data_IF_492660687618
#
_entry.id   IF_492660687618
#
_cell.length_a   1.000
_cell.length_b   1.000
_cell.length_c   1.000
_cell.angle_alpha   90.00
_cell.angle_beta   90.00
_cell.angle_gamma   90.00
#
_symmetry.space_group_name_H-M   'P 1'
#
loop_
_entity.id
_entity.type
_entity.pdbx_description
1 polymer ?
#
# COMPACT_ATOMS: atom_id res chain seq x y z
N UNK A 1 -15.21 -4.31 -2.85
CA UNK A 1 -13.91 -3.77 -2.39
C UNK A 1 -12.70 -4.99 -1.96
N UNK A 2 -12.08 -4.88 -2.42
CA UNK A 2 -10.72 -6.16 -1.68
C UNK A 2 -9.90 -5.76 -1.08
N UNK A 3 -9.86 -4.43 -0.36
CA UNK A 3 -9.19 -3.98 0.48
C UNK A 3 -9.98 -3.90 1.86
N UNK A 4 -8.88 -4.36 2.48
CA UNK A 4 -9.31 -4.38 4.21
C UNK A 4 -9.11 -3.47 4.76
N UNK A 5 -10.31 -2.62 5.56
CA UNK A 5 -10.66 -1.28 6.64
C UNK A 5 -9.34 -1.67 7.69
N UNK A 6 -8.82 -0.99 7.95
CA UNK A 6 -7.67 -0.62 8.78
C UNK A 6 -8.36 0.32 10.17
N UNK A 7 -8.30 -0.05 11.22
CA UNK A 7 -8.55 0.73 12.46
C UNK A 7 -7.11 1.19 12.81
N UNK A 8 -7.36 1.91 13.56
CA UNK A 8 -5.89 2.99 13.90
C UNK A 8 -6.68 3.87 15.22
N UNK A 9 -6.06 3.63 16.51
CA UNK A 9 -5.74 4.00 17.60
C UNK A 9 -4.49 5.13 17.85
N UNK A 10 -5.57 6.81 17.59
CA UNK A 10 -4.23 7.95 17.49
C UNK A 10 -4.87 9.11 18.86
N UNK A 11 -3.87 8.91 19.80
CA UNK A 11 -4.13 9.87 20.70
C UNK A 11 -5.43 9.39 21.92
N UNK A 12 -5.76 8.13 21.93
CA UNK A 12 -6.60 7.86 22.29
C UNK A 12 -7.96 7.47 21.69
N UNK A 13 -8.04 8.43 20.39
CA UNK A 13 -9.57 8.05 19.48
C UNK A 13 -9.30 7.03 18.63
N UNK A 14 -10.44 6.24 17.89
CA UNK A 14 -10.43 5.12 16.82
C UNK A 14 -10.94 6.00 15.73
N UNK A 15 -9.82 5.52 14.76
CA UNK A 15 -10.18 5.66 13.22
C UNK A 15 -10.38 4.62 12.67
N UNK A 16 -10.81 4.87 11.21
CA UNK A 16 -10.71 3.68 10.33
C UNK A 16 -10.34 4.12 9.42
N UNK A 17 -9.49 3.67 8.45
CA UNK A 17 -9.03 3.93 7.32
C UNK A 17 -9.42 2.96 6.18
N UNK A 18 -9.96 3.33 5.18
CA UNK A 18 -10.81 2.40 3.92
C UNK A 18 -10.75 2.81 2.46
N UNK A 19 -10.56 2.32 1.57
CA UNK A 19 -10.59 2.54 0.57
C UNK A 19 -11.43 1.37 -0.58
N UNK A 20 -11.35 1.68 -1.83
CA UNK A 20 -11.88 1.20 -3.00
C UNK A 20 -11.23 0.52 -4.10
N UNK A 21 -11.62 -0.33 -4.72
CA UNK A 21 -10.83 -1.11 -5.98
C UNK A 21 -12.24 -1.07 -7.40
N UNK A 22 -11.70 -0.92 -8.17
CA UNK A 22 -12.54 -0.35 -9.73
C UNK A 22 -12.20 -1.09 -10.58
N UNK A 23 -13.54 -2.34 -11.22
CA UNK A 23 -12.94 -2.85 -12.58
C UNK A 23 -14.14 -2.47 -13.17
N UNK A 24 -13.33 -2.69 -14.84
CA UNK A 24 -14.14 -2.18 -16.14
C UNK A 24 -15.32 -3.78 -16.19
N UNK A 25 -16.54 -3.34 -16.89
CA UNK A 25 -17.40 -4.27 -16.47
C UNK A 25 -18.86 -4.23 -15.44
N UNK A 26 -17.95 -3.34 -14.21
CA UNK A 26 -19.29 -2.80 -13.22
C UNK A 26 -19.38 -1.41 -13.83
N UNK A 27 -18.81 -0.96 -14.24
CA UNK A 27 -19.20 0.69 -14.91
C UNK A 27 -18.92 0.82 -16.12
N UNK A 28 -19.14 2.23 -16.70
CA UNK A 28 -19.10 2.26 -18.37
C UNK A 28 -18.02 3.15 -18.81
N UNK A 29 -17.09 3.43 -17.54
CA UNK A 29 -16.03 4.26 -17.91
C UNK A 29 -15.15 3.49 -17.38
N UNK A 30 -13.18 3.68 -18.66
CA UNK A 30 -12.31 3.20 -18.14
C UNK A 30 -11.36 3.78 -17.02
N UNK A 31 -11.87 4.95 -16.62
CA UNK A 31 -11.11 5.18 -15.58
C UNK A 31 -12.60 5.94 -14.07
N UNK A 32 -12.02 5.46 -13.26
CA UNK A 32 -12.44 5.92 -12.00
C UNK A 32 -11.83 7.02 -10.58
N UNK A 33 -12.42 7.84 -10.06
CA UNK A 33 -11.66 8.40 -8.44
C UNK A 33 -11.55 7.50 -7.68
N UNK A 34 -10.56 6.84 -7.07
CA UNK A 34 -10.52 5.88 -6.18
C UNK A 34 -10.31 6.63 -4.57
N UNK A 35 -11.19 7.19 -3.48
CA UNK A 35 -10.92 7.46 -2.36
C UNK A 35 -10.09 6.93 -1.60
N UNK A 36 -9.04 7.53 -0.50
CA UNK A 36 -8.73 6.90 0.37
C UNK A 36 -9.32 7.44 1.44
N UNK A 37 -10.29 6.96 2.44
CA UNK A 37 -10.53 7.86 3.56
C UNK A 37 -10.12 7.51 4.82
N UNK A 38 -10.04 8.47 6.13
CA UNK A 38 -10.25 8.54 7.00
C UNK A 38 -11.27 8.89 7.12
N UNK A 39 -11.61 7.94 8.43
CA UNK A 39 -13.49 8.01 9.01
C UNK A 39 -13.16 7.91 10.15
N UNK A 40 -13.64 9.13 11.57
CA UNK A 40 -13.83 8.73 12.94
C UNK A 40 -15.09 7.48 12.98
N UNK A 41 -14.32 6.34 13.68
CA UNK A 41 -14.87 4.97 13.91
C UNK A 41 -15.92 5.38 15.38
N UNK A 42 -15.87 6.35 15.64
CA UNK A 42 -17.30 6.21 16.61
C UNK A 42 -18.64 7.09 16.44
N UNK A 43 -18.46 8.10 15.25
CA UNK A 43 -19.26 8.85 14.64
C UNK A 43 -19.42 8.48 13.44
N UNK A 44 -18.70 7.94 12.85
CA UNK A 44 -18.92 7.77 10.87
C UNK A 44 -18.41 8.88 10.37
N UNK A 45 -17.80 9.62 10.98
CA UNK A 45 -17.23 10.87 10.32
C UNK A 45 -16.28 11.07 9.37
N UNK A 46 -16.81 11.36 8.05
CA UNK A 46 -15.10 11.70 7.50
C UNK A 46 -14.47 12.58 7.73
N UNK A 47 -13.34 12.39 8.14
CA UNK A 47 -12.51 13.93 7.97
C UNK A 47 -11.62 14.25 7.02
N UNK A 48 -10.87 13.65 6.56
CA UNK A 48 -10.28 13.23 4.76
C UNK A 48 -10.30 12.45 4.19
N UNK A 49 -10.45 12.66 2.84
CA UNK A 49 -10.15 11.71 1.88
C UNK A 49 -8.85 12.18 0.88
N UNK A 50 -8.59 11.40 -0.09
CA UNK A 50 -7.39 11.83 -0.79
C UNK A 50 -7.75 11.04 -1.92
N UNK A 51 -7.60 11.55 -3.69
CA UNK A 51 -8.45 10.76 -4.59
C UNK A 51 -7.40 10.56 -4.96
N UNK A 52 -7.57 9.55 -5.85
CA UNK A 52 -6.52 8.61 -7.28
C UNK A 52 -7.43 8.21 -8.46
N UNK A 53 -7.03 8.90 -9.66
CA UNK A 53 -7.28 8.53 -10.76
C UNK A 53 -7.15 7.28 -11.22
N UNK A 54 -7.57 5.81 -11.41
CA UNK A 54 -7.14 4.80 -11.61
C UNK A 54 -7.87 4.36 -12.68
N UNK A 55 -7.37 3.83 -13.74
CA UNK A 55 -7.45 2.76 -15.05
C UNK A 55 -7.68 1.75 -14.74
N UNK A 56 -8.88 0.86 -15.51
CA UNK A 56 -9.21 -0.60 -16.11
C UNK A 56 -9.94 -0.83 -17.28
N UNK A 57 -9.19 -1.02 -18.13
CA UNK A 57 -9.42 -1.60 -19.53
C UNK A 57 -9.22 -2.75 -19.90
N UNK A 58 -8.35 -3.62 -19.39
CA UNK A 58 -7.93 -4.95 -19.34
C UNK A 58 -9.10 -5.94 -18.46
N UNK A 59 -9.63 -5.86 -17.70
CA UNK A 59 -10.30 -6.60 -16.71
C UNK A 59 -9.68 -6.82 -15.72
N UNK A 60 -8.96 -6.37 -15.31
CA UNK A 60 -7.75 -6.80 -13.96
C UNK A 60 -8.51 -5.12 -13.08
N UNK A 61 -8.08 -5.32 -11.95
CA UNK A 61 -9.02 -4.33 -10.93
C UNK A 61 -8.14 -3.47 -10.50
N UNK A 62 -8.11 -1.91 -10.77
CA UNK A 62 -7.46 -0.85 -10.28
C UNK A 62 -7.63 -0.56 -8.73
N UNK A 63 -7.20 1.04 -8.44
CA UNK A 63 -7.26 1.53 -7.22
C UNK A 63 -6.82 0.45 -6.27
N UNK A 64 -7.17 0.51 -4.65
CA UNK A 64 -6.57 -0.16 -4.08
C UNK A 64 -7.18 -1.76 -3.68
N UNK A 65 -6.83 -2.74 -3.66
CA UNK A 65 -6.86 -3.78 -3.84
C UNK A 65 -5.81 -4.24 -2.42
N UNK A 66 -4.86 -3.74 -2.06
CA UNK A 66 -4.45 -4.09 -0.33
C UNK A 66 -4.74 -3.69 0.84
N UNK A 67 -4.58 -4.28 1.86
CA UNK A 67 -4.70 -3.58 3.26
C UNK A 67 -3.49 -2.40 3.44
N UNK A 68 -4.33 -1.36 3.82
CA UNK A 68 -3.45 0.25 4.31
C UNK A 68 -2.53 -0.85 5.72
N UNK A 69 -1.44 0.00 5.23
CA UNK A 69 -0.30 0.03 6.87
C UNK A 69 -0.56 0.96 7.65
N UNK A 70 -0.93 1.26 8.79
CA UNK A 70 -0.37 2.53 9.84
C UNK A 70 0.67 1.90 10.33
N UNK A 71 1.24 3.47 10.04
CA UNK A 71 2.73 3.32 10.76
C UNK A 71 3.27 3.45 12.31
N UNK A 72 3.80 3.32 12.65
CA UNK A 72 4.41 2.95 14.40
C UNK A 72 5.19 3.66 14.59
N UNK A 73 5.79 4.10 15.73
CA UNK A 73 6.97 4.21 15.79
C UNK A 73 7.31 5.76 15.58
N UNK A 74 8.52 6.08 14.78
CA UNK A 74 8.87 6.85 14.23
C UNK A 74 7.99 6.90 12.72
N UNK A 75 7.35 6.16 12.36
CA UNK A 75 5.84 6.40 11.30
C UNK A 75 4.75 6.62 12.14
N UNK A 76 4.36 7.09 13.15
CA UNK A 76 3.29 6.85 13.94
C UNK A 76 2.41 8.08 12.99
N UNK A 77 3.29 9.10 12.68
CA UNK A 77 1.78 10.15 11.91
C UNK A 77 1.62 9.61 10.18
N UNK A 78 1.89 8.24 9.77
CA UNK A 78 1.81 8.33 8.30
C UNK A 78 1.07 6.95 8.25
N UNK A 79 0.47 6.81 6.98
CA UNK A 79 -0.09 5.00 6.44
C UNK A 79 0.28 5.23 4.91
N UNK A 80 0.72 4.01 4.99
CA UNK A 80 1.04 3.77 3.47
C UNK A 80 -0.09 2.89 2.45
N UNK A 81 -0.37 2.98 1.26
CA UNK A 81 -1.43 2.43 0.72
C UNK A 81 -0.83 2.27 -0.98
N UNK A 82 -1.27 1.10 -1.27
CA UNK A 82 -0.90 0.76 -2.76
C UNK A 82 -1.71 0.53 -3.56
N UNK A 83 -1.48 1.67 -4.83
CA UNK A 83 -2.64 2.06 -5.68
C UNK A 83 -2.72 1.53 -6.50
N UNK A 84 -3.08 0.64 -7.40
CA UNK A 84 -2.87 0.51 -8.25
C UNK A 84 -3.51 1.20 -9.86
N UNK A 85 -2.97 1.18 -10.89
CA UNK A 85 -3.38 1.63 -12.53
C UNK A 85 -3.46 2.86 -12.60
N UNK A 86 -2.40 3.99 -11.84
CA UNK A 86 -2.83 4.96 -11.78
C UNK A 86 -2.44 6.11 -13.10
N UNK A 87 -1.39 5.91 -13.95
CA UNK A 87 -0.83 6.23 -14.88
C UNK A 87 -1.24 5.50 -16.07
N UNK A 88 -1.62 3.96 -15.82
CA UNK A 88 -1.97 2.95 -17.23
C UNK A 88 -2.13 1.76 -16.42
N UNK A 89 -2.66 0.37 -17.59
CA UNK A 89 -2.82 -0.88 -16.67
C UNK A 89 -1.54 -1.71 -16.32
N UNK A 90 -0.30 -1.29 -16.34
CA UNK A 90 0.88 -1.87 -15.67
C UNK A 90 1.55 -0.94 -14.22
N UNK A 91 1.25 0.52 -14.30
CA UNK A 91 1.47 1.49 -13.50
C UNK A 91 0.80 0.82 -12.02
N UNK A 92 1.58 1.57 -11.37
CA UNK A 92 0.61 1.97 -9.83
C UNK A 92 1.93 2.29 -8.85
N UNK A 93 1.33 3.00 -7.82
CA UNK A 93 1.97 4.02 -6.34
C UNK A 93 1.55 3.15 -5.16
N UNK A 94 3.09 3.12 -4.54
CA UNK A 94 3.12 3.30 -3.00
C UNK A 94 3.27 4.50 -2.30
N UNK A 95 1.76 5.14 -1.86
CA UNK A 95 1.68 6.77 -1.32
C UNK A 95 2.42 6.66 -0.29
N UNK A 96 2.72 7.49 0.60
CA UNK A 96 2.35 7.71 2.10
C UNK A 96 1.52 9.08 2.44
N UNK A 97 0.70 8.92 3.11
CA UNK A 97 -0.05 9.89 3.71
C UNK A 97 0.09 10.46 5.12
N UNK A 98 -0.10 11.50 5.02
CA UNK A 98 -0.03 12.46 6.63
C UNK A 98 -1.57 11.97 7.27
N UNK A 99 -1.07 11.24 8.27
CA UNK A 99 -3.20 10.83 9.03
C UNK A 99 -3.42 12.00 9.67
N UNK A 100 -2.98 13.33 10.03
CA UNK A 100 -3.70 14.17 10.25
C UNK A 100 -4.92 14.90 9.09
N UNK A 101 -3.84 14.92 7.86
CA UNK A 101 -4.76 15.55 7.09
C UNK A 101 -5.03 14.76 5.45
N UNK A 102 -4.20 14.03 5.66
CA UNK A 102 -4.65 13.07 4.37
C UNK A 102 -3.91 13.50 3.17
N UNK A 103 -2.66 14.75 3.60
CA UNK A 103 -1.86 14.99 2.09
C UNK A 103 -0.65 14.18 1.95
N UNK A 104 -0.44 13.74 0.77
CA UNK A 104 0.75 13.06 0.13
C UNK A 104 1.78 13.81 0.56
N UNK A 105 2.68 12.81 1.54
CA UNK A 105 4.17 13.13 1.84
C UNK A 105 5.14 12.63 0.93
N UNK A 106 5.31 11.69 0.43
CA UNK A 106 5.89 11.02 -1.01
C UNK A 106 5.40 10.03 -1.57
N UNK A 107 5.26 9.50 -2.87
CA UNK A 107 5.20 8.70 -3.54
C UNK A 107 6.15 8.02 -4.79
N UNK A 108 6.27 6.38 -4.67
CA UNK A 108 7.15 5.86 -5.02
C UNK A 108 6.39 4.65 -6.15
N UNK A 109 7.02 5.40 -7.52
CA UNK A 109 6.40 4.80 -9.10
C UNK A 109 6.54 3.72 -9.22
N UNK A 110 6.04 2.58 -9.45
CA UNK A 110 6.31 1.26 -9.69
C UNK A 110 5.60 0.89 -10.62
N UNK A 111 5.51 -0.88 -10.87
CA UNK A 111 4.48 -1.69 -11.39
C UNK A 111 3.21 -1.72 -10.46
N UNK A 112 1.46 -1.77 -10.77
CA UNK A 112 0.60 -1.95 -9.79
C UNK A 112 1.25 -3.05 -9.04
N UNK A 113 0.47 -2.76 -7.74
CA UNK A 113 0.34 -3.61 -6.61
C UNK A 113 -0.78 -3.94 -6.08
N UNK A 114 -1.18 -5.21 -6.07
CA UNK A 114 -2.48 -6.10 -4.88
C UNK A 114 -1.45 -6.25 -3.12
N UNK A 115 -0.19 -6.22 -3.55
CA UNK A 115 0.29 -6.71 -2.08
C UNK A 115 0.20 -5.46 -0.99
N UNK A 116 -0.02 -5.91 0.21
CA UNK A 116 -0.26 -5.08 1.28
C UNK A 116 1.20 -4.32 1.70
N UNK A 117 1.10 -3.77 1.98
CA UNK A 117 2.39 -2.76 2.25
C UNK A 117 3.13 -3.11 4.05
N UNK A 118 4.35 -3.50 4.25
CA UNK A 118 4.46 -3.55 5.74
C UNK A 118 5.48 -2.39 6.30
N UNK A 119 4.88 -2.08 7.37
CA UNK A 119 6.17 -1.15 8.24
C UNK A 119 6.80 -1.99 9.03
N UNK A 120 8.36 -2.00 8.90
CA UNK A 120 9.36 -2.96 9.63
C UNK A 120 9.92 -1.44 10.45
N UNK A 121 10.71 -1.98 11.90
CA UNK A 121 11.31 -1.37 12.82
C UNK A 121 12.15 -2.07 13.37
N UNK A 122 13.96 -0.84 13.07
CA UNK A 122 15.01 -0.89 13.35
C UNK A 122 15.19 -0.73 14.98
N UNK A 123 15.67 -1.72 15.89
CA UNK A 123 15.58 -1.57 17.41
C UNK A 123 15.95 -0.20 17.92
N UNK A 124 16.48 0.99 17.49
CA UNK A 124 15.91 2.35 17.39
C UNK A 124 14.85 3.08 16.94
N UNK A 125 13.98 2.29 16.60
CA UNK A 125 12.57 2.62 16.54
C UNK A 125 12.46 3.43 14.98
N UNK A 126 13.44 3.29 14.12
CA UNK A 126 13.52 3.82 12.83
C UNK A 126 12.49 2.99 12.00
N UNK A 127 11.76 3.43 11.16
CA UNK A 127 11.13 2.93 10.67
C UNK A 127 11.02 2.51 9.16
N UNK A 128 11.08 1.27 8.22
CA UNK A 128 10.93 1.20 6.84
C UNK A 128 9.74 0.35 6.46
N UNK A 129 9.74 0.88 5.28
CA UNK A 129 8.51 0.57 4.39
C UNK A 129 8.41 -0.75 3.53
N UNK A 130 8.35 -1.87 3.36
CA UNK A 130 8.38 -2.93 2.60
C UNK A 130 7.51 -3.15 1.92
N UNK A 131 7.15 -3.45 0.42
CA UNK A 131 6.00 -3.95 -0.42
C UNK A 131 6.36 -4.52 -1.69
N UNK A 132 5.82 -5.58 -2.66
CA UNK A 132 5.76 -6.10 -3.52
C UNK A 132 5.62 -5.34 -4.82
N UNK A 133 5.90 -5.58 -5.79
CA UNK A 133 5.30 -4.83 -7.01
C UNK A 133 5.03 -6.17 -8.53
N UNK A 134 3.93 -5.92 -8.95
CA UNK A 134 3.68 -6.72 -10.26
C UNK A 134 5.27 -6.90 -11.39
N UNK A 135 6.13 -5.72 -10.74
CA UNK A 135 7.23 -5.71 -11.91
C UNK A 135 8.30 -6.79 -11.35
N UNK A 136 7.76 -8.19 -10.25
CA UNK A 136 8.69 -9.06 -9.76
C UNK A 136 9.72 -8.43 -8.83
N UNK A 137 9.13 -7.14 -8.42
CA UNK A 137 10.19 -6.75 -7.34
C UNK A 137 9.88 -6.65 -5.72
N UNK A 138 10.48 -7.08 -4.67
CA UNK A 138 10.49 -6.43 -3.57
C UNK A 138 10.91 -4.87 -3.25
N UNK A 139 10.38 -3.93 -2.96
CA UNK A 139 11.05 -2.63 -2.69
C UNK A 139 11.26 -2.36 -1.06
N UNK A 140 12.24 -2.05 -0.30
CA UNK A 140 12.40 -1.35 0.81
C UNK A 140 12.59 0.29 1.01
N UNK A 141 11.97 0.83 1.34
CA UNK A 141 11.73 2.79 1.68
C UNK A 141 12.52 2.67 2.72
N UNK A 142 12.53 4.06 3.24
CA UNK A 142 12.66 4.59 3.94
C UNK A 142 11.27 5.21 4.45
N UNK A 143 10.25 5.29 5.00
CA UNK A 143 9.18 5.18 5.56
C UNK A 143 8.87 6.76 5.89
N UNK A 144 9.56 7.62 6.20
CA UNK A 144 9.53 9.31 5.83
C UNK A 144 9.84 9.70 4.99
N UNK A 145 10.52 9.15 4.08
CA UNK A 145 11.10 10.16 2.95
C UNK A 145 11.06 9.61 1.77
N UNK A 146 10.69 8.03 1.90
CA UNK A 146 9.98 7.36 0.08
C UNK A 146 11.57 6.92 -0.57
N UNK A 147 12.47 7.50 -0.01
CA UNK A 147 13.98 7.08 -0.73
C UNK A 147 13.92 5.33 -0.62
N UNK A 148 14.08 4.88 -1.74
CA UNK A 148 14.31 3.66 -2.14
C UNK A 148 15.73 3.04 -1.68
N UNK A 149 15.62 2.39 -0.02
CA UNK A 149 16.58 1.89 0.52
C UNK A 149 17.50 0.73 -0.19
N UNK A 150 16.19 -0.47 -0.75
CA UNK A 150 16.65 -1.61 -1.61
C UNK A 150 15.64 -2.44 -2.27
N UNK A 151 16.27 -2.81 -3.43
CA UNK A 151 15.42 -3.53 -4.30
C UNK A 151 16.24 -4.83 -4.66
N UNK A 152 14.90 -5.86 -4.32
CA UNK A 152 15.54 -7.20 -4.73
C UNK A 152 14.51 -7.98 -6.03
N UNK A 153 14.89 -8.22 -6.84
CA UNK A 153 14.26 -8.93 -7.82
C UNK A 153 14.27 -10.26 -7.32
N UNK A 154 12.63 -10.89 -7.20
CA UNK A 154 12.75 -11.64 -6.55
C UNK A 154 11.82 -12.77 -7.62
N UNK A 155 11.25 -12.39 -8.57
CA UNK A 155 10.26 -13.03 -9.82
C UNK A 155 10.51 -12.45 -11.34
N UNK A 156 10.47 -13.22 -12.35
CA UNK A 156 10.26 -12.46 -13.61
C UNK A 156 9.17 -12.25 -14.10
N UNK A 157 8.19 -12.92 -13.01
CA UNK A 157 6.02 -12.39 -13.52
C UNK A 157 6.20 -11.58 -11.83
N UNK A 158 4.60 -11.39 -11.59
CA UNK A 158 3.68 -10.39 -11.10
C UNK A 158 4.09 -11.23 -9.23
N UNK A 159 3.85 -10.17 -8.38
CA UNK A 159 4.25 -10.57 -7.04
C UNK A 159 2.97 -10.06 -6.43
N UNK A 160 1.79 -10.92 -6.29
CA UNK A 160 0.29 -10.14 -5.67
C UNK A 160 0.54 -10.22 -3.99
N UNK A 161 1.03 -11.30 -3.54
CA UNK A 161 1.21 -11.98 -2.28
C UNK A 161 1.66 -10.69 -1.46
N UNK A 162 1.09 -10.66 -0.15
CA UNK A 162 1.62 -9.55 0.92
C UNK A 162 2.31 -10.17 1.35
N UNK A 163 3.79 -9.79 1.76
CA UNK A 163 4.84 -10.39 2.42
C UNK A 163 4.46 -10.50 4.00
N UNK A 164 5.09 -11.65 4.50
CA UNK A 164 4.81 -11.75 5.90
C UNK A 164 6.66 -11.43 6.97
N UNK A 165 6.56 -10.50 7.87
CA UNK A 165 7.71 -10.20 8.61
C UNK A 165 7.51 -10.90 9.67
N UNK A 166 8.98 -11.75 10.43
CA UNK A 166 9.28 -11.87 11.59
C UNK A 166 10.84 -11.61 11.89
N UNK A 167 10.77 -11.00 12.97
CA UNK A 167 12.61 -10.49 13.22
C UNK A 167 12.75 -10.47 12.00
N UNK A 168 13.83 -10.48 11.13
CA UNK A 168 14.83 -9.80 10.34
C UNK A 168 14.54 -10.53 8.56
N UNK A 169 13.40 -11.49 9.16
CA UNK A 169 13.28 -12.43 8.22
C UNK A 169 11.74 -11.92 7.63
N UNK A 170 12.05 -11.67 5.89
CA UNK A 170 10.88 -11.88 5.24
C UNK A 170 10.18 -12.56 4.48
N UNK A 171 8.84 -13.43 4.62
CA UNK A 171 8.62 -14.52 3.82
C UNK A 171 6.97 -14.03 2.78
N UNK A 172 7.51 -14.16 1.27
CA UNK A 172 6.64 -13.57 0.68
C UNK A 172 6.40 -15.23 -0.50
N UNK A 173 5.22 -15.31 -1.37
CA UNK A 173 5.16 -15.86 -2.42
C UNK A 173 5.13 -15.35 -4.01
N UNK A 174 5.43 -15.62 -5.09
CA UNK A 174 5.44 -15.42 -5.85
C UNK A 174 4.40 -16.56 -7.06
N UNK A 175 4.40 -15.81 -8.14
CA UNK A 175 3.17 -16.32 -9.35
C UNK A 175 3.75 -17.49 -10.36
N UNK A 176 5.01 -17.45 -9.98
CA UNK A 176 6.24 -18.62 -10.45
C UNK A 176 6.45 -19.81 -9.78
N UNK A 177 5.21 -19.86 -8.34
CA UNK A 177 4.99 -21.03 -8.14
C UNK A 177 6.09 -21.01 -7.03
N UNK A 178 7.12 -20.01 -6.44
CA UNK A 178 8.37 -19.97 -5.51
C UNK A 178 7.55 -19.53 -3.97
N UNK A 179 8.23 -19.56 -3.12
CA UNK A 179 8.30 -18.73 -1.58
C UNK A 179 9.69 -18.45 -1.32
N UNK A 180 9.61 -17.27 -1.34
CA UNK A 180 11.06 -16.40 -1.19
C UNK A 180 10.86 -16.38 0.50
N UNK A 181 12.22 -16.98 1.01
CA UNK A 181 12.95 -16.16 2.93
C UNK A 181 14.18 -15.05 2.26
N UNK A 182 13.63 -14.38 2.70
CA UNK A 182 14.75 -13.15 2.71
C UNK A 182 15.02 -12.59 4.04
N UNK A 183 16.24 -11.83 4.09
CA UNK A 183 16.93 -11.44 5.38
C UNK A 183 17.15 -9.71 5.20
N UNK A 184 16.39 -9.46 6.06
CA UNK A 184 16.70 -7.51 5.97
C UNK A 184 17.86 -7.61 7.28
N UNK A 185 19.12 -6.61 5.99
CA UNK A 185 20.31 -6.34 6.98
C UNK A 185 19.90 -4.93 7.74
#
# INVERSE_FOLDING_TARGET
SNSTPVLSIENGKLYLYVSTSFRLGWRSYDTAEIPIWKIDAETGEILWHTDYECYTDDGVSGGVQSTIASGKESLSDYIYVTVSKTEDNASGVLVCLDKASGKIVWEHHAGYAWSSPVCVYNSDGTGKVLYCSSDGNMYLLNGETGEVHDTLSLSEGVIEASPAVYGNSVVVGTRDCKIWCVELG
#
